data_IF_113660952762
#
_entry.id   IF_113660952762
#
_cell.length_a   1.000
_cell.length_b   1.000
_cell.length_c   1.000
_cell.angle_alpha   90.00
_cell.angle_beta   90.00
_cell.angle_gamma   90.00
#
_symmetry.space_group_name_H-M   'P 1'
#
loop_
_entity.id
_entity.type
_entity.pdbx_description
1 polymer ?
#
# COMPACT_ATOMS: atom_id res chain seq x y z
N UNK A 1 -4.16 -29.89 25.02
CA UNK A 1 -4.75 -28.60 24.73
C UNK A 1 -4.29 -27.50 23.62
N UNK A 2 -5.04 -27.26 22.86
CA UNK A 2 -4.04 -26.50 21.45
C UNK A 2 -4.92 -25.22 21.75
N UNK A 3 -4.36 -23.99 21.89
CA UNK A 3 -4.32 -23.09 22.13
C UNK A 3 -5.47 -22.60 21.04
N UNK A 4 -5.83 -21.77 21.83
CA UNK A 4 -7.57 -20.76 20.93
C UNK A 4 -7.49 -19.70 19.52
N UNK A 5 -5.65 -19.55 19.84
CA UNK A 5 -5.14 -18.98 18.59
C UNK A 5 -5.26 -19.35 17.25
N UNK A 6 -5.89 -20.52 17.06
CA UNK A 6 -5.95 -21.03 15.41
C UNK A 6 -7.20 -20.89 14.85
N UNK A 7 -7.86 -20.14 15.50
CA UNK A 7 -9.38 -21.03 14.64
C UNK A 7 -10.27 -19.25 14.48
N UNK A 8 -9.28 -18.45 14.52
CA UNK A 8 -9.34 -17.07 13.93
C UNK A 8 -8.85 -16.79 12.39
N UNK A 9 -7.77 -17.93 12.22
CA UNK A 9 -7.17 -17.44 10.38
C UNK A 9 -7.62 -18.82 9.51
N UNK A 10 -9.05 -19.26 9.74
CA UNK A 10 -9.21 -20.20 8.74
C UNK A 10 -10.75 -19.54 8.44
N UNK A 11 -10.70 -18.45 8.67
CA UNK A 11 -12.47 -17.50 8.37
C UNK A 11 -11.51 -16.44 7.61
N UNK A 12 -10.19 -15.59 7.62
CA UNK A 12 -9.52 -14.73 6.99
C UNK A 12 -8.89 -14.88 5.51
N UNK A 13 -9.69 -14.64 4.43
CA UNK A 13 -8.78 -14.89 3.18
C UNK A 13 -7.80 -13.96 3.19
N UNK A 14 -6.45 -14.52 3.83
CA UNK A 14 -5.35 -13.07 3.84
C UNK A 14 -4.73 -13.16 2.37
N UNK A 15 -4.99 -12.19 1.85
CA UNK A 15 -4.42 -11.73 0.49
C UNK A 15 -2.78 -11.53 0.98
N UNK A 16 -1.57 -12.44 0.74
CA UNK A 16 -0.40 -12.24 0.75
C UNK A 16 0.38 -11.40 -0.12
N UNK A 17 1.02 -9.80 0.03
CA UNK A 17 1.99 -8.65 -1.09
C UNK A 17 3.19 -9.20 -0.69
N UNK A 18 4.11 -8.85 -1.51
CA UNK A 18 5.73 -8.99 -1.11
C UNK A 18 6.02 -6.97 -1.56
N UNK A 19 6.72 -6.79 -0.90
CA UNK A 19 7.55 -5.11 -1.31
C UNK A 19 8.32 -5.36 -2.32
N UNK A 20 8.74 -6.74 -2.81
CA UNK A 20 9.66 -7.40 -3.90
C UNK A 20 8.48 -7.57 -5.58
N UNK A 21 7.24 -7.30 -4.84
CA UNK A 21 5.86 -7.16 -6.38
C UNK A 21 5.75 -5.66 -5.99
N UNK A 22 5.39 -5.56 -8.01
CA UNK A 22 5.48 -3.84 -8.29
C UNK A 22 4.05 -3.61 -7.39
N UNK A 23 4.68 -2.50 -6.52
CA UNK A 23 3.12 -1.64 -5.85
C UNK A 23 2.93 -0.45 -6.10
N UNK A 24 2.43 0.08 -5.40
CA UNK A 24 2.12 1.76 -5.89
C UNK A 24 3.62 2.68 -4.88
N UNK A 25 4.27 3.12 -5.86
CA UNK A 25 6.05 4.25 -5.20
C UNK A 25 5.31 5.35 -4.81
N UNK A 26 5.70 6.46 -3.90
CA UNK A 26 5.69 7.55 -3.69
C UNK A 26 6.71 7.95 -4.59
N UNK A 27 6.42 9.31 -5.42
CA UNK A 27 7.45 10.10 -5.66
C UNK A 27 7.25 11.80 -5.26
N UNK A 28 8.59 11.91 -4.79
CA UNK A 28 8.44 13.67 -5.18
C UNK A 28 8.34 14.02 -5.87
N UNK A 29 7.50 15.17 -6.18
CA UNK A 29 7.57 15.85 -7.58
C UNK A 29 7.30 17.19 -7.63
N UNK A 30 8.58 18.53 -7.55
CA UNK A 30 8.21 19.43 -7.08
C UNK A 30 7.98 19.90 -6.09
N UNK A 31 6.88 20.40 -5.57
CA UNK A 31 5.99 20.97 -4.04
C UNK A 31 5.17 20.06 -3.68
N UNK A 32 5.12 18.56 -4.36
CA UNK A 32 4.00 17.74 -3.99
C UNK A 32 5.12 16.12 -3.51
N UNK A 33 3.30 15.28 -3.93
CA UNK A 33 3.91 13.37 -4.27
C UNK A 33 2.75 13.18 -5.70
N UNK A 34 3.73 12.69 -6.25
CA UNK A 34 3.17 11.40 -7.45
C UNK A 34 3.20 10.07 -6.86
N UNK A 35 2.15 9.39 -7.53
CA UNK A 35 2.36 8.28 -7.06
C UNK A 35 2.11 7.30 -8.75
N UNK A 36 3.40 6.26 -8.42
CA UNK A 36 2.90 5.35 -9.81
C UNK A 36 2.46 3.87 -9.07
N UNK A 37 1.55 3.48 -9.78
CA UNK A 37 1.62 2.01 -10.11
C UNK A 37 2.16 0.92 -10.16
N UNK A 38 2.25 0.06 -10.25
CA UNK A 38 2.47 -1.38 -10.64
C UNK A 38 3.48 -1.61 -12.33
N UNK A 39 2.59 -0.74 -13.00
CA UNK A 39 2.35 -0.46 -14.50
C UNK A 39 3.51 0.07 -15.05
N UNK A 40 3.83 1.48 -13.89
CA UNK A 40 4.83 2.69 -14.39
C UNK A 40 3.96 3.50 -14.37
N UNK A 41 2.35 3.49 -14.69
CA UNK A 41 1.54 4.39 -14.59
C UNK A 41 1.06 5.12 -13.70
N UNK A 42 0.47 6.48 -13.44
CA UNK A 42 0.23 7.23 -12.57
C UNK A 42 -1.18 6.88 -12.11
N UNK A 43 -1.43 6.44 -10.61
CA UNK A 43 -2.66 5.92 -10.09
C UNK A 43 -3.45 6.80 -10.17
N UNK A 44 -4.87 6.05 -10.26
CA UNK A 44 -6.14 6.65 -10.24
C UNK A 44 -6.22 7.92 -9.23
N UNK A 45 -7.06 8.95 -9.19
CA UNK A 45 -7.40 10.08 -8.30
C UNK A 45 -7.83 9.40 -7.28
N UNK A 46 -8.67 8.10 -7.06
CA UNK A 46 -9.70 7.89 -6.34
C UNK A 46 -8.35 7.11 -5.52
N UNK A 47 -7.32 6.41 -5.63
CA UNK A 47 -6.13 5.47 -5.06
C UNK A 47 -5.18 6.77 -4.33
N UNK A 48 -5.05 7.57 -5.16
CA UNK A 48 -4.41 8.82 -4.53
C UNK A 48 -5.44 9.26 -3.49
N UNK A 49 -6.20 9.32 -3.56
CA UNK A 49 -7.12 9.96 -2.29
C UNK A 49 -6.98 9.13 -1.34
N UNK A 50 -7.06 7.88 -1.58
CA UNK A 50 -7.15 6.60 -0.22
C UNK A 50 -5.86 7.20 0.34
N UNK A 51 -4.80 7.40 -0.53
CA UNK A 51 -3.16 7.16 0.20
C UNK A 51 -3.18 8.22 1.06
N UNK A 52 -3.74 9.53 0.53
CA UNK A 52 -3.63 10.58 1.22
C UNK A 52 -4.23 11.10 2.06
N UNK A 53 -5.64 9.87 3.03
CA UNK A 53 -6.38 10.09 3.77
C UNK A 53 -5.14 8.87 4.90
N UNK A 54 -4.47 8.23 4.89
CA UNK A 54 -3.91 7.38 5.58
C UNK A 54 -2.21 8.01 6.25
N UNK A 55 -2.59 9.68 5.59
CA UNK A 55 -1.54 10.96 6.17
C UNK A 55 0.39 9.98 6.66
N UNK A 56 0.70 9.88 5.20
CA UNK A 56 1.98 9.05 4.98
C UNK A 56 2.86 10.54 5.26
N UNK A 57 4.03 10.37 6.59
CA UNK A 57 4.78 11.70 6.65
C UNK A 57 5.43 12.32 5.05
N UNK A 58 5.51 13.71 5.03
CA UNK A 58 6.64 14.23 4.29
C UNK A 58 8.17 13.86 3.92
N UNK A 59 8.15 13.58 5.62
CA UNK A 59 10.14 12.99 5.95
C UNK A 59 10.39 12.00 4.76
N UNK A 60 9.43 10.97 5.09
CA UNK A 60 10.03 9.59 4.48
C UNK A 60 10.18 9.51 2.84
N UNK A 61 11.47 8.87 2.32
CA UNK A 61 11.65 9.38 1.45
C UNK A 61 11.17 8.16 0.19
N UNK A 62 11.20 6.42 1.06
CA UNK A 62 10.60 5.54 -0.19
C UNK A 62 9.43 4.62 0.83
N UNK A 63 8.58 5.19 0.32
CA UNK A 63 7.41 4.67 0.52
C UNK A 63 7.00 3.68 -0.36
N UNK A 64 6.33 2.42 -0.23
CA UNK A 64 6.11 1.42 -1.00
C UNK A 64 4.38 1.13 -0.58
N UNK A 65 3.14 1.33 -1.21
CA UNK A 65 2.34 1.17 -0.53
C UNK A 65 1.43 -0.02 -1.50
N UNK A 66 0.67 -1.00 -1.25
CA UNK A 66 -0.10 -2.07 -1.55
C UNK A 66 -1.09 -1.50 -2.79
N UNK A 67 -0.96 -2.11 -3.94
CA UNK A 67 -2.05 -1.81 -5.13
C UNK A 67 -3.53 -2.25 -4.54
N UNK A 68 -3.10 -3.01 -3.78
CA UNK A 68 -4.53 -3.47 -3.20
C UNK A 68 -5.37 -2.55 -2.13
N UNK A 69 -6.74 -3.02 -1.52
CA UNK A 69 -7.20 -1.94 -0.98
C UNK A 69 -7.65 -2.63 0.18
#
# INVERSE_FOLDING_TARGET
>A
PKNGAQSSADHASLSYVSDAEPGIRRLKTGKGFSYQGPDGGTVSDTTRARIEAIVIPPAWTDVWISPDA
#
